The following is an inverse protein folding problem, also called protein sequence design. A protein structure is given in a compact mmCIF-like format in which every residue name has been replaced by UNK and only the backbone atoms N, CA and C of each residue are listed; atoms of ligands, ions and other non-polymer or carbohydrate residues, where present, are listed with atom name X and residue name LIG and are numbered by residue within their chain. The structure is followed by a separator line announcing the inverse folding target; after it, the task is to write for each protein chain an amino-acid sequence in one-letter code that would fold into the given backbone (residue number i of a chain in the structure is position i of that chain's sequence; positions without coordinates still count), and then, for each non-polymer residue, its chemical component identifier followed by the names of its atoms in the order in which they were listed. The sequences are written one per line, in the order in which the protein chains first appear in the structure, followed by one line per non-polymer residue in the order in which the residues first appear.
data_IF_210131085966
#
_entry.id   IF_210131085966
#
_cell.length_a   1.000
_cell.length_b   1.000
_cell.length_c   1.000
_cell.angle_alpha   90.00
_cell.angle_beta   90.00
_cell.angle_gamma   90.00
#
_symmetry.space_group_name_H-M   'P 1'
#
loop_
_entity.id
_entity.type
_entity.pdbx_description
1 polymer ?
#
# COMPACT_ATOMS: atom_id res chain seq x y z
N UNK A 1 16.39 1.87 -11.22
CA UNK A 1 14.81 1.06 -11.03
C UNK A 1 13.98 1.99 -10.65
N UNK A 2 12.64 2.04 -11.54
CA UNK A 2 11.56 2.97 -11.02
C UNK A 2 10.31 2.26 -10.32
N UNK A 3 9.72 2.57 -9.29
CA UNK A 3 8.73 2.06 -8.78
C UNK A 3 7.75 3.29 -8.76
N UNK A 4 6.23 3.00 -9.16
CA UNK A 4 5.41 4.43 -9.21
C UNK A 4 4.14 3.48 -8.32
N UNK A 5 3.77 3.99 -7.03
CA UNK A 5 3.01 3.17 -6.67
C UNK A 5 1.83 4.26 -6.16
N UNK A 6 0.17 3.79 -6.24
CA UNK A 6 -0.86 4.36 -6.11
C UNK A 6 -1.57 3.55 -4.68
N UNK A 7 -1.31 4.63 -3.60
CA UNK A 7 -2.28 3.76 -2.28
C UNK A 7 -3.01 4.52 -2.19
N UNK A 8 -4.57 3.78 -1.91
CA UNK A 8 -5.87 4.21 -1.85
C UNK A 8 -6.59 3.33 -1.10
N UNK A 9 -7.52 4.36 -0.69
CA UNK A 9 -8.46 4.21 0.63
C UNK A 9 -9.34 5.35 0.96
N UNK A 10 -10.00 4.59 2.28
CA UNK A 10 -10.79 5.93 3.05
C UNK A 10 -9.84 6.77 3.94
N UNK A 11 -10.12 8.31 4.10
CA UNK A 11 -9.39 8.84 5.03
C UNK A 11 -9.89 7.85 6.73
N UNK A 12 -8.62 8.06 7.38
CA UNK A 12 -8.34 7.10 8.62
C UNK A 12 -7.65 5.43 8.18
N UNK A 13 -7.58 5.32 7.32
CA UNK A 13 -7.03 3.67 6.92
C UNK A 13 -5.26 3.72 6.80
N UNK A 14 -4.47 5.25 6.93
CA UNK A 14 -3.47 5.12 7.19
C UNK A 14 -2.60 5.48 5.79
N UNK A 15 -3.93 5.86 4.48
CA UNK A 15 -3.16 5.86 3.20
C UNK A 15 -1.43 6.75 3.04
N UNK A 16 -2.16 7.80 3.71
CA UNK A 16 -1.04 9.08 3.48
C UNK A 16 0.22 8.56 4.25
N UNK A 17 0.12 8.07 5.29
CA UNK A 17 0.50 7.37 5.94
C UNK A 17 1.94 6.68 5.86
N UNK A 18 1.15 5.70 4.55
CA UNK A 18 2.03 4.58 4.49
C UNK A 18 2.71 5.27 3.59
N UNK A 19 2.39 5.93 1.98
CA UNK A 19 3.08 6.83 0.99
C UNK A 19 4.05 7.03 2.04
N UNK A 20 3.85 8.10 3.47
CA UNK A 20 4.72 9.21 3.78
C UNK A 20 5.83 8.36 4.14
N UNK A 21 5.96 7.02 4.74
CA UNK A 21 6.77 6.34 5.20
C UNK A 21 7.76 5.63 3.91
N UNK A 22 6.98 4.86 3.00
CA UNK A 22 7.82 4.78 2.01
C UNK A 22 8.56 5.83 1.13
N UNK A 23 8.18 7.51 0.98
CA UNK A 23 8.71 8.08 0.27
C UNK A 23 9.86 8.67 1.69
N UNK A 24 10.25 8.80 2.96
CA UNK A 24 11.68 8.93 3.47
C UNK A 24 12.08 7.14 3.57
N UNK A 25 11.62 6.04 3.71
CA UNK A 25 12.56 5.30 3.15
C UNK A 25 12.98 4.84 2.43
N UNK A 26 12.75 5.99 0.58
CA UNK A 26 13.36 6.15 -0.30
C UNK A 26 14.65 6.66 -0.54
N UNK A 27 14.52 7.80 0.40
CA UNK A 27 15.35 8.89 0.83
C UNK A 27 16.50 8.49 1.50
N UNK A 28 16.59 7.43 2.33
CA UNK A 28 17.59 6.95 2.97
C UNK A 28 17.96 5.83 2.73
N UNK A 29 17.72 5.52 1.17
CA UNK A 29 17.93 4.75 0.18
C UNK A 29 19.22 5.58 -0.78
N UNK A 30 19.09 6.44 -0.74
CA UNK A 30 19.67 8.00 -1.96
C UNK A 30 18.33 7.63 -3.17
N UNK A 31 17.67 7.92 -3.23
CA UNK A 31 16.53 7.30 -4.10
C UNK A 31 16.06 8.66 -4.09
N UNK A 32 15.90 9.15 -5.73
CA UNK A 32 14.52 9.77 -6.48
C UNK A 32 13.17 9.59 -5.54
N UNK A 33 12.62 10.83 -4.96
CA UNK A 33 10.98 10.36 -4.69
C UNK A 33 10.44 11.57 -4.60
N UNK A 34 9.24 11.01 -5.13
CA UNK A 34 8.16 11.63 -5.19
C UNK A 34 6.91 11.48 -4.03
N UNK A 35 6.46 12.27 -3.55
CA UNK A 35 5.55 11.68 -2.36
C UNK A 35 3.90 12.71 -3.05
N UNK A 36 2.89 12.47 -3.59
CA UNK A 36 2.46 13.53 -4.39
C UNK A 36 0.16 13.00 -3.35
N UNK A 37 0.17 13.75 -2.41
CA UNK A 37 -1.65 13.30 -1.67
C UNK A 37 -2.12 13.90 -2.45
N UNK A 38 -3.07 13.52 -2.65
CA UNK A 38 -4.88 13.72 -3.55
C UNK A 38 -5.46 14.27 -2.35
N UNK A 39 -5.62 15.24 -2.38
CA UNK A 39 -6.63 15.87 -0.89
C UNK A 39 -8.34 16.79 -1.75
N UNK A 40 -8.78 15.77 -1.96
CA UNK A 40 -10.56 16.34 -2.27
C UNK A 40 -11.16 16.97 -0.97
N UNK A 41 -12.29 17.69 -1.03
CA UNK A 41 -13.15 18.42 0.22
C UNK A 41 -13.96 17.11 0.76
N UNK A 42 -13.72 15.27 0.28
CA UNK A 42 -14.23 14.63 0.23
C UNK A 42 -13.42 14.15 1.28
N UNK A 43 -12.66 14.73 2.43
CA UNK A 43 -11.79 14.03 3.39
C UNK A 43 -12.60 13.38 4.28
N UNK A 44 -13.59 13.72 4.73
CA UNK A 44 -14.60 13.32 6.40
C UNK A 44 -15.35 12.18 5.52
N UNK A 45 -14.88 10.76 5.56
CA UNK A 45 -15.28 9.84 4.65
C UNK A 45 -15.56 9.75 3.19
N UNK A 46 -14.92 9.98 2.71
CA UNK A 46 -13.90 10.19 1.30
C UNK A 46 -13.10 9.13 1.00
N UNK A 47 -12.77 8.96 -0.48
CA UNK A 47 -11.85 8.37 -0.25
C UNK A 47 -10.42 9.16 -0.66
N UNK A 48 -9.36 8.67 0.30
CA UNK A 48 -7.54 9.51 0.31
C UNK A 48 -7.14 8.50 -0.72
N UNK A 49 -6.12 9.38 -1.31
CA UNK A 49 -5.11 8.45 -2.10
C UNK A 49 -4.24 8.89 -2.06
N UNK A 50 -2.46 8.52 -2.52
CA UNK A 50 -1.34 9.00 -2.26
C UNK A 50 -0.47 8.33 -3.73
N UNK A 51 -0.22 9.15 -4.28
CA UNK A 51 0.93 8.81 -5.62
C UNK A 51 2.07 8.60 -5.07
N UNK A 52 3.06 7.39 -4.93
CA UNK A 52 4.52 7.84 -4.78
C UNK A 52 5.35 7.07 -5.95
N UNK A 53 6.53 8.13 -5.59
CA UNK A 53 7.51 7.48 -6.83
C UNK A 53 9.19 7.37 -6.36
N UNK A 54 10.00 5.87 -6.84
CA UNK A 54 11.06 5.86 -6.14
C UNK A 54 11.60 5.57 -7.28
N UNK A 55 12.85 6.19 -7.56
CA UNK A 55 13.57 5.88 -8.15
C UNK A 55 15.48 5.95 -8.18
N UNK A 56 15.60 5.22 -8.88
CA UNK A 56 17.57 5.32 -9.15
C UNK A 56 17.70 6.54 -9.97
N UNK A 57 16.71 7.18 -10.88
CA UNK A 57 17.19 8.27 -11.84
C UNK A 57 16.15 9.46 -11.28
N UNK A 58 16.71 10.31 -11.96
CA UNK A 58 15.62 11.72 -12.03
C UNK A 58 14.11 11.52 -12.59
N UNK A 59 13.44 11.95 -11.49
CA UNK A 59 12.05 11.84 -11.33
C UNK A 59 11.39 13.50 -12.53
N UNK A 60 10.98 12.99 -14.16
CA UNK A 60 10.31 14.01 -15.01
C UNK A 60 9.09 14.71 -14.45
N UNK A 61 8.60 13.77 -13.74
CA UNK A 61 6.98 14.19 -13.07
C UNK A 61 6.32 13.52 -12.30
N UNK A 62 5.87 14.07 -11.28
CA UNK A 62 5.31 13.32 -10.12
C UNK A 62 3.52 13.01 -10.77
N UNK A 63 2.96 13.80 -11.65
CA UNK A 63 1.67 13.19 -12.53
C UNK A 63 1.54 11.62 -13.19
N UNK A 64 0.98 10.76 -12.46
CA UNK A 64 1.11 9.16 -13.37
C UNK A 64 -0.91 9.43 -13.60
N UNK A 65 -0.50 8.50 -14.39
CA UNK A 65 -2.29 8.08 -15.10
C UNK A 65 -1.56 6.40 -14.77
N UNK A 66 -0.46 5.83 -15.10
CA UNK A 66 -0.86 4.70 -14.51
C UNK A 66 0.81 4.27 -13.32
N UNK A 67 0.27 2.70 -13.13
CA UNK A 67 1.01 2.53 -11.95
C UNK A 67 1.72 1.58 -11.95
N UNK A 68 2.61 1.15 -11.77
CA UNK A 68 3.48 -0.46 -11.60
C UNK A 68 3.32 -1.12 -10.19
N UNK A 69 2.29 -0.81 -9.33
CA UNK A 69 1.40 -0.78 -8.37
C UNK A 69 0.70 -0.04 -7.94
N UNK A 70 -0.62 -0.88 -7.25
CA UNK A 70 -1.57 -0.35 -6.77
C UNK A 70 -1.88 -0.76 -5.17
N UNK A 71 -2.18 -0.22 -4.55
CA UNK A 71 -2.38 -0.69 -2.97
C UNK A 71 -4.26 0.16 -2.59
N UNK A 72 -4.68 -0.60 -2.51
CA UNK A 72 -6.30 -0.89 -2.64
C UNK A 72 -6.67 -1.12 -1.33
N UNK A 73 -7.52 -0.63 -0.83
CA UNK A 73 -8.12 -0.57 0.35
C UNK A 73 -10.23 -0.43 0.83
N UNK A 74 -10.66 0.08 -0.28
CA UNK A 74 -12.13 0.17 -0.55
C UNK A 74 -12.55 -0.40 -1.64
N UNK A 75 -13.65 -0.42 -1.96
CA UNK A 75 -13.91 -0.81 -3.37
C UNK A 75 -14.06 0.66 -4.27
N UNK A 76 -14.35 1.90 -4.01
CA UNK A 76 -14.42 2.72 -4.20
C UNK A 76 -13.24 2.94 -4.94
N UNK A 77 -11.66 3.35 -4.48
CA UNK A 77 -10.43 2.70 -4.73
C UNK A 77 -10.49 2.07 -5.86
N UNK A 78 -10.95 0.71 -5.68
CA UNK A 78 -11.01 -0.57 -7.10
C UNK A 78 -11.33 -0.52 -7.89
N UNK A 79 -12.84 0.63 -8.12
CA UNK A 79 -13.52 0.67 -9.23
C UNK A 79 -12.66 1.79 -9.82
N UNK A 80 -12.06 2.74 -9.44
CA UNK A 80 -10.87 3.86 -10.30
C UNK A 80 -9.88 3.11 -10.40
N UNK A 81 -8.94 2.37 -9.53
CA UNK A 81 -7.44 2.19 -10.15
C UNK A 81 -7.29 0.86 -10.21
N UNK A 82 -7.76 0.09 -10.45
CA UNK A 82 -7.88 -1.41 -10.72
C UNK A 82 -7.41 -1.17 -12.51
N UNK A 83 -7.89 -0.72 -13.21
CA UNK A 83 -7.57 -0.22 -14.37
C UNK A 83 -6.45 0.52 -14.79
N UNK A 84 -6.10 0.88 -13.86
CA UNK A 84 -4.78 1.98 -13.73
C UNK A 84 -3.26 1.17 -13.69
N UNK A 85 -3.09 0.39 -13.30
CA UNK A 85 -2.46 -0.68 -13.11
C UNK A 85 -1.38 -1.04 -14.38
N UNK A 86 -0.59 -0.79 -15.07
CA UNK A 86 -0.29 -1.32 -15.92
C UNK A 86 0.13 -2.96 -16.12
N UNK A 87 0.17 -3.50 -17.43
CA UNK A 87 0.53 -4.48 -17.83
C UNK A 87 1.19 -4.94 -17.10
N UNK A 88 1.15 -6.53 -16.69
CA UNK A 88 2.24 -7.30 -15.91
C UNK A 88 2.90 -6.31 -14.43
N UNK A 89 1.80 -4.96 -14.25
CA UNK A 89 2.03 -4.18 -12.43
C UNK A 89 1.29 -5.72 -11.34
N UNK A 90 1.35 -4.86 -10.11
CA UNK A 90 0.87 -5.57 -9.17
C UNK A 90 -0.43 -5.04 -8.29
N UNK A 91 -1.69 -5.51 -8.21
CA UNK A 91 -2.29 -4.77 -7.52
C UNK A 91 -2.80 -5.50 -5.80
N UNK A 92 -2.37 -4.94 -5.03
CA UNK A 92 -2.62 -5.51 -3.31
C UNK A 92 -3.74 -5.08 -2.66
N UNK A 93 -4.48 -5.55 -2.00
CA UNK A 93 -5.58 -5.36 -1.30
C UNK A 93 -6.19 -5.84 -0.55
N UNK A 94 -6.94 -5.28 0.65
CA UNK A 94 -7.42 -5.89 1.50
C UNK A 94 -8.74 -6.66 1.48
N UNK A 95 -9.29 -7.67 1.26
CA UNK A 95 -10.60 -8.26 1.14
C UNK A 95 -11.83 -7.41 2.08
N UNK A 96 -11.43 -7.16 3.25
CA UNK A 96 -12.53 -5.98 3.91
C UNK A 96 -13.36 -5.09 3.87
N UNK A 97 -12.15 -4.58 2.79
CA UNK A 97 -13.56 -3.73 2.06
C UNK A 97 -13.66 -3.57 0.77
N UNK A 98 -13.33 -4.85 -0.01
CA UNK A 98 -13.88 -5.18 -1.56
C UNK A 98 -15.16 -6.00 -1.27
N UNK A 99 -15.94 -5.36 -2.09
CA UNK A 99 -17.31 -6.14 -2.60
C UNK A 99 -16.90 -6.90 -3.91
N UNK A 100 -16.79 -6.61 -4.85
CA UNK A 100 -16.26 -7.00 -6.14
C UNK A 100 -14.70 -7.07 -6.23
N UNK A 101 -14.61 -8.26 -5.72
CA UNK A 101 -13.09 -8.78 -6.35
C UNK A 101 -12.81 -8.08 -8.16
N UNK A 102 -11.14 -7.73 -8.07
CA UNK A 102 -10.73 -7.47 -9.10
C UNK A 102 -10.89 -8.92 -10.22
N UNK A 103 -11.02 -8.41 -11.11
CA UNK A 103 -11.02 -9.40 -12.54
C UNK A 103 -9.75 -9.07 -13.57
N UNK A 104 -9.20 -8.32 -13.23
CA UNK A 104 -7.71 -8.57 -14.21
C UNK A 104 -6.95 -9.44 -14.56
N UNK A 105 -6.73 -10.29 -15.57
CA UNK A 105 -6.05 -11.36 -15.75
C UNK A 105 -4.24 -10.83 -16.13
N UNK A 106 -4.16 -9.61 -16.33
CA UNK A 106 -2.97 -9.34 -17.17
C UNK A 106 -1.80 -8.38 -16.16
N UNK A 107 -2.10 -9.19 -14.47
CA UNK A 107 -1.48 -8.14 -13.46
C UNK A 107 -1.84 -9.03 -12.11
N UNK A 108 -0.59 -9.21 -11.96
CA UNK A 108 -0.53 -10.15 -10.18
C UNK A 108 -1.29 -9.30 -9.22
N UNK A 109 -2.33 -10.04 -8.30
CA UNK A 109 -3.02 -9.36 -7.73
C UNK A 109 -2.89 -10.06 -6.22
N UNK A 110 -2.60 -9.34 -4.94
CA UNK A 110 -2.52 -10.75 -4.13
C UNK A 110 -3.29 -9.56 -3.03
N UNK A 111 -3.84 -10.32 -2.33
CA UNK A 111 -4.58 -10.31 -0.93
C UNK A 111 -3.68 -10.39 0.50
N UNK A 112 -4.13 -9.19 1.57
CA UNK A 112 -3.33 -9.16 2.54
C UNK A 112 -4.52 -8.52 3.86
N UNK A 113 -5.38 -9.79 4.20
CA UNK A 113 -5.96 -9.37 5.58
C UNK A 113 -5.80 -8.57 6.38
N UNK A 114 -5.47 -7.58 6.07
CA UNK A 114 -4.79 -6.25 7.20
C UNK A 114 -5.69 -6.18 8.26
N UNK A 115 -7.31 -5.84 8.32
CA UNK A 115 -7.93 -5.89 9.17
C UNK A 115 -8.17 -6.94 10.12
N UNK A 116 -8.07 -7.92 9.73
CA UNK A 116 -8.01 -8.99 10.28
C UNK A 116 -7.16 -9.38 11.64
N UNK A 117 -5.54 -9.24 10.39
CA UNK A 117 -4.79 -9.44 11.27
C UNK A 117 -4.33 -8.53 12.46
N UNK A 118 -5.05 -7.30 11.98
CA UNK A 118 -4.69 -6.15 13.19
C UNK A 118 -5.64 -6.31 14.36
N UNK A 119 -6.88 -6.53 14.36
CA UNK A 119 -7.37 -7.03 15.30
C UNK A 119 -7.23 -8.51 16.15
N UNK A 120 -6.45 -9.41 15.76
CA UNK A 120 -5.51 -10.75 15.74
C UNK A 120 -4.12 -10.42 16.98
N UNK A 121 -4.11 -8.74 16.48
CA UNK A 121 -2.92 -8.44 17.20
C UNK A 121 -3.37 -7.12 18.43
N UNK A 122 -4.43 -6.89 18.78
CA UNK A 122 -5.08 -6.47 19.38
C UNK A 122 -4.77 -5.03 19.51
N UNK A 123 -4.57 -4.77 18.37
CA UNK A 123 -4.54 -2.92 17.63
C UNK A 123 -5.22 -2.79 16.12
N UNK A 124 -5.86 -2.29 15.78
CA UNK A 124 -6.57 -1.58 14.82
C UNK A 124 -5.75 -1.11 14.23
N UNK A 125 -4.78 0.07 14.79
CA UNK A 125 -3.84 1.73 14.09
C UNK A 125 -2.84 0.59 13.61
N UNK A 126 -2.42 -0.46 13.57
CA UNK A 126 -1.14 -0.83 12.67
C UNK A 126 -1.71 -1.62 11.38
N UNK A 127 -3.23 -1.78 11.16
CA UNK A 127 -3.84 -2.34 10.24
C UNK A 127 -2.65 -1.73 8.93
N UNK A 128 -2.54 -0.48 8.40
CA UNK A 128 -1.71 0.13 7.30
C UNK A 128 -0.69 -0.57 7.71
N UNK A 129 0.06 -0.88 8.61
CA UNK A 129 1.63 -1.24 8.71
C UNK A 129 1.79 -2.65 7.99
N UNK A 130 0.63 -3.70 8.68
CA UNK A 130 0.40 -4.86 8.23
C UNK A 130 0.46 -4.80 6.40
N UNK A 131 -0.42 -4.10 6.06
CA UNK A 131 -0.97 -3.66 4.17
C UNK A 131 0.63 -3.22 3.84
N UNK A 132 1.44 -2.38 4.34
CA UNK A 132 2.86 -2.18 4.06
C UNK A 132 3.81 -2.90 3.76
N UNK A 133 3.79 -4.33 4.71
CA UNK A 133 4.48 -5.35 5.32
C UNK A 133 4.29 -6.11 3.95
N UNK A 134 2.77 -6.52 3.41
CA UNK A 134 2.71 -7.40 2.33
C UNK A 134 3.13 -6.34 0.97
N UNK A 135 3.12 -5.05 0.92
CA UNK A 135 3.59 -4.48 -0.51
C UNK A 135 5.03 -5.04 -0.37
N UNK A 136 6.20 -5.07 1.34
CA UNK A 136 7.27 -4.98 1.04
C UNK A 136 7.70 -6.48 0.31
N UNK A 137 6.83 -7.50 1.04
CA UNK A 137 7.10 -8.79 0.44
C UNK A 137 7.16 -8.86 -0.77
N UNK A 138 6.36 -8.30 -1.40
CA UNK A 138 6.12 -8.38 -3.06
C UNK A 138 6.72 -7.71 -4.32
N UNK A 139 7.29 -6.19 -3.18
CA UNK A 139 7.91 -5.66 -3.91
C UNK A 139 8.88 -5.22 -3.25
N UNK A 140 10.12 -5.78 -2.80
CA UNK A 140 10.94 -5.48 -1.87
C UNK A 140 11.92 -3.84 -2.76
N UNK A 141 11.37 -3.01 -2.94
CA UNK A 141 12.58 -1.96 -3.05
C UNK A 141 13.01 -1.16 -2.26
N UNK A 142 12.66 -1.10 -1.32
CA UNK A 142 13.07 -0.37 0.06
C UNK A 142 13.30 -1.42 1.37
N UNK A 143 15.10 -1.20 1.62
CA UNK A 143 15.14 -2.40 2.35
C UNK A 143 13.92 -1.67 4.23
N UNK A 144 13.88 -3.03 5.10
CA UNK A 144 13.12 -2.91 6.10
C UNK A 144 13.71 -1.83 7.30
N UNK A 145 15.22 -2.02 7.67
CA UNK A 145 15.51 -1.17 8.34
C UNK A 145 15.38 0.51 7.68
N UNK A 146 15.22 0.94 6.37
CA UNK A 146 15.03 1.68 6.05
C UNK A 146 13.49 2.45 6.05
N UNK A 147 12.91 1.18 6.34
CA UNK A 147 11.12 1.31 6.40
C UNK A 147 11.22 1.84 7.82
N UNK A 148 11.78 1.31 9.05
CA UNK A 148 11.99 1.35 10.19
C UNK A 148 12.10 2.68 10.85
N UNK A 149 13.48 3.78 9.82
CA UNK A 149 14.12 4.74 9.89
C UNK A 149 12.87 5.93 9.26
N UNK A 150 12.37 5.63 8.23
CA UNK A 150 11.41 5.88 7.66
C UNK A 150 10.02 6.50 8.57
N UNK A 151 9.79 5.16 9.00
CA UNK A 151 8.69 5.08 10.08
C UNK A 151 9.18 6.24 11.55
N UNK A 152 10.03 6.16 11.96
CA UNK A 152 10.54 7.39 12.63
C UNK A 152 10.81 8.40 12.65
N UNK A 153 11.09 8.60 11.07
CA UNK A 153 10.88 10.41 10.69
C UNK A 153 9.71 10.50 10.17
N UNK A 154 8.70 9.84 10.13
CA UNK A 154 7.42 10.07 9.87
C UNK A 154 5.97 10.80 11.51
N UNK A 155 6.90 9.79 12.32
CA UNK A 155 6.56 9.83 13.39
C UNK A 155 6.93 11.02 14.33
N UNK A 156 5.94 11.66 15.48
CA UNK A 156 6.51 11.82 16.17
C UNK A 156 6.91 12.09 17.35
N UNK A 157 7.91 11.62 18.08
CA UNK A 157 8.72 11.50 19.15
C UNK A 157 7.90 10.83 20.17
N UNK A 158 6.79 11.71 20.28
CA UNK A 158 6.32 11.11 21.58
C UNK A 158 5.38 9.67 21.00
N UNK A 159 5.85 9.18 19.79
CA UNK A 159 4.73 7.87 19.32
C UNK A 159 5.51 6.69 19.25
N UNK A 160 7.47 7.21 18.83
CA UNK A 160 8.03 6.11 18.88
C UNK A 160 8.48 5.25 19.78
N UNK A 161 7.50 4.80 21.13
CA UNK A 161 7.21 3.85 22.15
C UNK A 161 6.63 2.98 20.91
N UNK A 162 6.03 2.87 19.72
CA UNK A 162 5.25 2.29 19.14
C UNK A 162 5.63 1.41 17.52
N UNK A 163 7.16 2.20 17.41
CA UNK A 163 7.79 1.61 16.58
C UNK A 163 8.04 -0.07 16.85
N UNK A 164 8.53 -0.62 17.78
CA UNK A 164 8.51 -2.14 17.97
C UNK A 164 7.01 -2.54 17.79
N UNK A 165 6.24 -2.34 17.75
CA UNK A 165 4.41 -2.80 17.60
C UNK A 165 4.28 -2.72 15.73
N UNK A 166 4.93 -1.56 15.23
CA UNK A 166 4.67 -1.46 13.83
C UNK A 166 5.49 -2.31 13.08
N UNK A 167 7.38 -2.72 13.67
CA UNK A 167 7.75 -3.09 13.28
C UNK A 167 7.19 -4.75 12.91
N UNK A 168 6.70 -5.30 13.75
CA UNK A 168 5.63 -6.45 14.10
C UNK A 168 4.69 -6.40 13.22
N UNK A 169 4.03 -5.42 13.36
CA UNK A 169 3.00 -5.59 11.91
C UNK A 169 3.51 -5.74 10.39
N UNK A 170 4.34 -5.13 10.36
CA UNK A 170 4.73 -4.97 8.94
C UNK A 170 5.21 -6.59 8.74
N UNK A 171 6.22 -7.35 9.17
CA UNK A 171 6.48 -8.72 9.59
C UNK A 171 5.35 -9.60 9.63
N UNK A 172 4.11 -8.86 10.15
CA UNK A 172 3.30 -10.01 9.97
C UNK A 172 2.31 -10.09 8.90
N UNK A 173 2.58 -8.74 8.11
CA UNK A 173 1.80 -8.79 7.02
C UNK A 173 2.76 -9.37 5.71
N UNK A 174 3.92 -9.40 5.62
CA UNK A 174 5.20 -10.08 5.05
C UNK A 174 4.87 -11.41 4.88
N UNK A 175 4.56 -11.81 6.15
CA UNK A 175 3.99 -13.62 6.07
C UNK A 175 2.98 -14.08 5.72
N UNK A 176 1.87 -12.97 5.72
CA UNK A 176 0.44 -13.39 5.58
C UNK A 176 -0.49 -12.95 3.89
N UNK A 177 0.50 -12.35 3.43
CA UNK A 177 -0.05 -11.95 1.91
C UNK A 177 0.19 -13.20 1.14
N UNK A 178 -0.85 -13.52 0.12
CA UNK A 178 -1.26 -14.44 -1.01
C UNK A 178 -1.59 -14.12 -2.63
N UNK A 179 -0.81 -14.90 -3.53
CA UNK A 179 -1.29 -14.36 -4.79
C UNK A 179 -3.29 -14.96 -4.88
N UNK A 180 -3.73 -14.04 -5.18
CA UNK A 180 -5.26 -14.35 -5.50
C UNK A 180 -5.19 -14.79 -7.12
N UNK A 181 -5.87 -15.65 -7.06
CA UNK A 181 -6.53 -16.01 -8.84
C UNK A 181 -7.51 -16.36 -9.09
N UNK A 182 -7.92 -14.84 -9.64
CA UNK A 182 -9.18 -14.75 -10.65
C UNK A 182 -9.63 -16.18 -11.31
N UNK A 183 -9.13 -16.97 -11.32
CA UNK A 183 -9.47 -18.20 -12.30
C UNK A 183 -10.50 -18.72 -11.31
N UNK A 184 -10.02 -19.21 -10.13
CA UNK A 184 -10.50 -20.20 -9.39
C UNK A 184 -11.90 -19.51 -8.88
N UNK A 185 -11.91 -18.27 -8.99
CA UNK A 185 -13.64 -17.58 -8.40
C UNK A 185 -14.68 -17.91 -9.73
N UNK A 186 -14.32 -18.09 -11.13
CA UNK A 186 -15.05 -18.21 -11.78
C UNK A 186 -15.91 -19.30 -12.13
N UNK A 187 -14.95 -20.57 -11.41
CA UNK A 187 -15.46 -22.15 -11.32
C UNK A 187 -16.33 -22.43 -10.08
N UNK A 188 -16.51 -21.42 -8.89
CA UNK A 188 -17.55 -21.60 -7.92
C UNK A 188 -18.63 -20.79 -8.02
N UNK A 189 -18.86 -20.29 -8.92
CA UNK A 189 -20.33 -19.60 -9.25
C UNK A 189 -21.10 -20.11 -10.49
N UNK A 190 -20.40 -21.60 -10.67
CA UNK A 190 -20.94 -22.50 -11.76
C UNK A 190 -21.96 -23.66 -10.93
#
# INVERSE_FOLDING_TARGET
MTEEIIIAGFGGQGVLSMGKILAYSGIMQDEEVSWMPSYGPEMRGGTANVTVILSDERISSPYLKVYDTAIILNQQSMDKFEKSVKPGGVLIYDPNGIVMHPTRTDIDIYQVEGNRLATEMGNKKVFNMIVLGGFLKIRPIVKLDNVIEGLKKSLPERYHNLIPLNKKAITKGMQNIFLYNVENQLTNHL
#
